data_IF_314352536402
#
_entry.id   IF_314352536402
#
_cell.length_a   1.000
_cell.length_b   1.000
_cell.length_c   1.000
_cell.angle_alpha   90.00
_cell.angle_beta   90.00
_cell.angle_gamma   90.00
#
_symmetry.space_group_name_H-M   'P 1'
#
loop_
_entity.id
_entity.type
_entity.pdbx_description
1 polymer ?
#
# COMPACT_ATOMS: atom_id res chain seq x y z
N UNK A 1 -0.41 -14.09 2.16
CA UNK A 1 0.01 -15.76 1.65
C UNK A 1 1.84 -15.48 1.35
N UNK A 2 2.53 -16.94 1.12
CA UNK A 2 3.82 -17.15 0.65
C UNK A 2 3.90 -17.15 -0.80
N UNK A 3 2.63 -17.88 -1.14
CA UNK A 3 2.51 -18.68 -2.74
C UNK A 3 1.40 -18.32 -2.81
N UNK A 4 0.78 -18.11 -4.24
CA UNK A 4 0.18 -17.14 -4.79
C UNK A 4 -0.25 -17.63 -6.68
N UNK A 5 -1.97 -18.09 -6.95
CA UNK A 5 -1.94 -18.59 -8.24
C UNK A 5 -2.35 -17.12 -8.57
N UNK A 6 -2.62 -16.62 -9.81
CA UNK A 6 -2.78 -15.20 -10.36
C UNK A 6 -4.26 -15.11 -10.60
N UNK A 7 -5.33 -16.15 -10.14
CA UNK A 7 -6.59 -15.42 -9.91
C UNK A 7 -6.46 -15.24 -8.48
N UNK A 8 -5.45 -15.49 -7.20
CA UNK A 8 -5.34 -14.93 -6.34
C UNK A 8 -5.21 -13.50 -6.39
N UNK A 9 -3.96 -12.81 -7.29
CA UNK A 9 -3.92 -12.25 -7.41
C UNK A 9 -5.08 -10.75 -8.26
N UNK A 10 -5.53 -11.71 -9.11
CA UNK A 10 -6.98 -10.88 -9.70
C UNK A 10 -8.17 -10.63 -8.75
N UNK A 11 -8.07 -11.64 -7.45
CA UNK A 11 -8.84 -11.57 -6.30
C UNK A 11 -8.62 -10.16 -5.94
N UNK A 12 -7.32 -10.22 -5.60
CA UNK A 12 -6.80 -9.08 -5.04
C UNK A 12 -6.75 -7.42 -5.59
N UNK A 13 -7.07 -7.38 -6.79
CA UNK A 13 -7.26 -6.16 -7.34
C UNK A 13 -8.47 -5.82 -7.15
N UNK A 14 -9.56 -6.66 -7.36
CA UNK A 14 -11.32 -6.51 -7.34
C UNK A 14 -11.05 -6.02 -5.60
N UNK A 15 -10.87 -6.79 -4.81
CA UNK A 15 -10.23 -6.05 -3.13
C UNK A 15 -10.15 -4.92 -3.71
N UNK A 16 -8.83 -5.06 -3.56
CA UNK A 16 -8.34 -3.56 -3.86
C UNK A 16 -9.14 -2.16 -4.03
N UNK A 17 -9.63 -2.49 -5.39
CA UNK A 17 -10.77 -1.78 -5.65
C UNK A 17 -11.69 -1.08 -4.81
N UNK A 18 -12.39 -2.01 -4.66
CA UNK A 18 -13.86 -2.16 -3.96
C UNK A 18 -12.87 -1.12 -2.59
N UNK A 19 -12.17 -1.56 -2.02
CA UNK A 19 -11.33 -0.64 -0.46
C UNK A 19 -11.32 0.79 -1.12
N UNK A 20 -10.54 1.26 -2.24
CA UNK A 20 -10.06 1.99 -2.60
C UNK A 20 -11.35 3.12 -3.08
N UNK A 21 -12.22 2.57 -3.46
CA UNK A 21 -13.88 3.08 -3.52
C UNK A 21 -14.27 3.90 -2.53
N UNK A 22 -14.55 2.48 -1.88
CA UNK A 22 -15.84 2.72 -0.96
C UNK A 22 -15.05 3.47 0.45
N UNK A 23 -14.50 3.03 0.74
CA UNK A 23 -13.04 3.60 1.98
C UNK A 23 -12.17 4.20 1.66
N UNK A 24 -11.79 4.54 1.07
CA UNK A 24 -10.68 5.82 0.33
C UNK A 24 -11.51 6.82 -0.26
N UNK A 25 -12.73 6.49 -0.87
CA UNK A 25 -13.07 7.79 -1.67
C UNK A 25 -12.67 7.87 -3.24
N UNK A 26 -11.94 7.20 -3.59
CA UNK A 26 -10.78 7.22 -5.16
C UNK A 26 -12.20 6.86 -5.94
N UNK A 27 -12.93 7.29 -6.94
CA UNK A 27 -14.20 7.17 -7.72
C UNK A 27 -14.15 5.83 -8.47
N UNK A 28 -12.56 6.05 -9.42
CA UNK A 28 -12.17 4.96 -10.16
C UNK A 28 -11.06 4.86 -10.19
N UNK A 29 -10.64 3.68 -8.84
CA UNK A 29 -8.97 3.40 -8.43
C UNK A 29 -8.14 2.73 -9.61
N UNK A 30 -7.12 3.59 -9.70
CA UNK A 30 -6.22 3.41 -10.42
C UNK A 30 -5.51 1.07 -10.17
N UNK A 31 -5.65 0.65 -11.08
CA UNK A 31 -5.20 -0.81 -10.49
C UNK A 31 -3.94 -1.08 -11.20
N UNK A 32 -2.97 -0.88 -10.46
CA UNK A 32 -1.29 -1.57 -11.04
C UNK A 32 -0.81 -3.03 -11.27
N UNK A 33 0.00 -3.79 -11.77
CA UNK A 33 0.39 -5.33 -11.44
C UNK A 33 2.09 -4.86 -11.37
N UNK A 34 2.41 -5.26 -9.98
CA UNK A 34 3.59 -5.29 -9.77
C UNK A 34 4.81 -5.93 -10.52
N UNK A 35 5.33 -5.27 -11.08
CA UNK A 35 6.28 -6.36 -12.03
C UNK A 35 8.24 -5.65 -12.08
N UNK A 36 8.66 -6.48 -12.89
CA UNK A 36 10.13 -5.83 -13.73
C UNK A 36 9.77 -5.06 -14.60
N UNK A 37 8.93 -4.60 -15.09
CA UNK A 37 8.91 -3.77 -16.43
C UNK A 37 7.48 -3.38 -16.81
N UNK A 38 7.65 -1.93 -17.42
CA UNK A 38 5.99 -1.63 -17.58
C UNK A 38 5.48 -2.31 -19.06
N UNK A 39 6.07 -2.91 -19.68
CA UNK A 39 5.32 -3.61 -21.17
C UNK A 39 4.64 -4.88 -20.27
N UNK A 40 3.36 -5.22 -21.16
CA UNK A 40 2.61 -6.21 -21.12
C UNK A 40 3.64 -7.91 -21.21
N UNK A 41 4.72 -8.13 -21.66
CA UNK A 41 5.51 -9.46 -21.90
C UNK A 41 6.26 -9.20 -20.59
N UNK A 42 6.66 -8.58 -19.62
CA UNK A 42 6.98 -8.38 -18.86
C UNK A 42 6.61 -9.45 -17.64
N UNK A 43 7.62 -9.76 -16.90
CA UNK A 43 7.18 -10.61 -15.18
C UNK A 43 7.23 -12.29 -15.70
N UNK A 44 7.22 -13.33 -14.35
CA UNK A 44 7.39 -14.72 -14.76
C UNK A 44 6.23 -15.31 -15.01
N UNK A 45 5.71 -16.17 -15.23
CA UNK A 45 4.26 -16.95 -15.61
C UNK A 45 3.39 -16.49 -14.78
N UNK A 46 3.74 -16.30 -13.42
CA UNK A 46 2.73 -15.58 -12.54
C UNK A 46 1.82 -14.22 -12.55
N UNK A 47 3.09 -13.04 -13.18
CA UNK A 47 2.51 -11.68 -13.32
C UNK A 47 1.91 -12.10 -15.40
N UNK A 48 2.18 -12.95 -15.73
CA UNK A 48 1.78 -13.15 -17.44
C UNK A 48 0.29 -13.67 -17.03
N UNK A 49 -0.25 -14.38 -16.78
CA UNK A 49 -1.38 -14.81 -16.30
C UNK A 49 -2.30 -14.06 -15.94
N UNK A 50 -1.55 -13.14 -14.88
CA UNK A 50 -2.01 -11.98 -13.76
C UNK A 50 -2.76 -11.18 -15.00
N UNK A 51 -1.82 -10.78 -15.65
CA UNK A 51 -1.71 -9.53 -16.22
C UNK A 51 -3.11 -9.63 -17.58
N UNK A 52 -2.90 -10.99 -18.13
CA UNK A 52 -4.37 -11.08 -18.70
C UNK A 52 -5.64 -11.46 -18.43
N UNK A 53 -6.08 -11.82 -16.66
CA UNK A 53 -7.01 -12.15 -16.08
C UNK A 53 -7.59 -10.19 -15.76
N UNK A 54 -6.37 -9.65 -15.47
CA UNK A 54 -6.71 -7.95 -15.29
C UNK A 54 -6.83 -7.40 -16.48
N UNK A 55 -7.18 -7.79 -17.68
CA UNK A 55 -6.97 -6.78 -18.87
C UNK A 55 -8.32 -7.44 -19.51
N UNK A 56 -8.34 -8.41 -19.23
CA UNK A 56 -10.17 -9.48 -19.67
C UNK A 56 -11.24 -9.03 -18.07
N UNK A 57 -10.72 -8.17 -17.31
CA UNK A 57 -11.80 -7.71 -16.33
C UNK A 57 -12.00 -6.09 -16.63
N UNK A 58 -12.89 -6.14 -17.52
CA UNK A 58 -13.55 -4.79 -17.80
C UNK A 58 -14.01 -3.80 -16.44
N UNK A 59 -14.17 -4.53 -15.38
CA UNK A 59 -14.71 -3.91 -13.97
C UNK A 59 -13.78 -3.41 -13.58
N UNK A 60 -12.32 -3.20 -13.70
CA UNK A 60 -11.05 -2.92 -13.15
C UNK A 60 -10.46 -1.55 -13.97
N UNK A 61 -10.09 -0.56 -13.39
CA UNK A 61 -9.40 0.51 -14.05
C UNK A 61 -8.16 -0.29 -14.24
N UNK A 62 -7.70 -1.18 -14.97
CA UNK A 62 -6.43 -2.03 -15.17
C UNK A 62 -5.39 -0.63 -15.75
N UNK A 63 -4.12 -0.27 -15.51
CA UNK A 63 -3.63 0.71 -15.74
C UNK A 63 -2.18 0.34 -16.58
N UNK A 64 -1.93 -1.43 -16.13
CA UNK A 64 -1.01 -1.74 -16.82
C UNK A 64 -0.05 -2.36 -15.70
N UNK A 65 1.54 -2.75 -16.11
CA UNK A 65 2.46 -3.23 -14.94
C UNK A 65 3.03 -1.49 -14.60
N UNK A 66 3.44 -1.87 -13.28
CA UNK A 66 4.10 -0.97 -12.32
C UNK A 66 5.46 -1.45 -12.05
N UNK A 67 6.37 -0.19 -12.06
CA UNK A 67 7.66 -0.73 -11.52
C UNK A 67 7.95 -0.52 -9.74
N UNK A 68 8.59 -1.21 -8.96
CA UNK A 68 8.75 -0.92 -7.71
C UNK A 68 9.28 0.58 -7.53
N UNK A 69 10.28 1.11 -8.50
CA UNK A 69 10.72 2.42 -8.57
C UNK A 69 9.78 3.41 -7.87
N UNK A 70 8.78 3.46 -8.68
CA UNK A 70 7.64 4.47 -9.01
C UNK A 70 6.58 4.44 -7.69
N UNK A 71 6.54 3.58 -7.02
CA UNK A 71 5.47 2.78 -6.11
C UNK A 71 5.06 4.15 -4.81
N UNK A 72 6.33 5.12 -4.93
CA UNK A 72 6.17 6.33 -4.24
C UNK A 72 5.67 7.71 -4.83
N UNK A 73 5.41 7.52 -5.90
CA UNK A 73 4.96 8.94 -6.98
C UNK A 73 3.81 8.67 -7.31
N UNK A 74 2.98 8.13 -6.58
CA UNK A 74 1.49 7.40 -6.78
C UNK A 74 1.18 7.02 -8.53
N UNK A 75 1.86 6.28 -9.03
CA UNK A 75 1.84 5.34 -10.22
C UNK A 75 0.35 5.01 -10.31
N UNK A 76 -0.19 4.33 -9.00
CA UNK A 76 -1.34 3.73 -9.26
C UNK A 76 -2.55 4.15 -7.49
N UNK A 77 -3.58 3.59 -7.80
CA UNK A 77 -4.56 3.78 -6.30
C UNK A 77 -4.51 2.33 -5.64
N UNK A 78 -3.74 0.95 -6.39
CA UNK A 78 -3.86 -0.32 -5.86
C UNK A 78 -3.17 -0.70 -6.65
N UNK A 79 -1.85 -1.12 -6.05
CA UNK A 79 -0.80 -1.75 -6.63
C UNK A 79 -0.87 -3.47 -6.31
N UNK A 80 -1.26 -4.57 -6.74
CA UNK A 80 -0.88 -5.84 -6.66
C UNK A 80 -0.25 -7.05 -6.86
N UNK A 81 -0.03 -7.13 -5.65
CA UNK A 81 1.36 -8.32 -6.02
C UNK A 81 1.07 -9.31 -5.18
N UNK A 82 2.02 -10.72 -5.18
CA UNK A 82 2.08 -12.15 -4.59
C UNK A 82 2.41 -11.51 -3.06
N UNK A 83 2.31 -12.54 -1.97
CA UNK A 83 2.25 -12.06 -0.40
C UNK A 83 4.16 -11.95 -0.26
N UNK A 84 5.06 -13.06 -1.08
CA UNK A 84 6.05 -12.58 -0.96
C UNK A 84 7.01 -11.66 -1.27
N UNK A 85 6.41 -11.14 -2.35
CA UNK A 85 7.22 -9.76 -3.28
C UNK A 85 6.41 -8.58 -2.61
N UNK A 86 5.41 -8.87 -2.00
CA UNK A 86 4.99 -7.54 -1.61
C UNK A 86 5.37 -7.15 -0.50
N UNK A 87 5.79 -8.21 0.69
CA UNK A 87 6.58 -8.27 1.75
C UNK A 87 7.86 -7.73 1.26
N UNK A 88 8.72 -7.99 0.74
CA UNK A 88 10.15 -7.81 0.46
C UNK A 88 9.98 -6.44 0.09
N UNK A 89 8.91 -5.93 -0.90
CA UNK A 89 8.72 -4.27 -1.15
C UNK A 89 8.31 -3.77 -0.02
N UNK A 90 7.94 -3.96 0.99
CA UNK A 90 7.50 -3.06 1.93
C UNK A 90 8.35 -3.01 3.00
N UNK A 91 8.59 -3.98 3.22
CA UNK A 91 10.17 -3.90 4.31
C UNK A 91 11.49 -3.43 3.80
N UNK A 92 11.87 -3.44 2.10
CA UNK A 92 13.05 -2.79 1.77
C UNK A 92 12.78 -1.39 1.49
N UNK A 93 11.47 -0.60 1.46
CA UNK A 93 11.28 0.82 1.54
C UNK A 93 11.34 1.37 2.84
N UNK A 94 10.48 0.58 4.13
CA UNK A 94 10.87 0.42 5.45
C UNK A 94 12.00 0.70 5.85
N UNK A 95 13.04 -0.38 5.79
CA UNK A 95 14.33 -0.05 5.73
C UNK A 95 14.89 0.71 5.57
N UNK A 96 14.66 1.16 3.73
CA UNK A 96 15.66 1.64 3.12
C UNK A 96 15.39 3.55 4.17
N UNK A 97 13.51 3.74 4.46
CA UNK A 97 13.38 4.80 5.21
C UNK A 97 13.60 5.17 6.14
N UNK A 98 14.08 4.05 7.25
CA UNK A 98 14.96 4.25 8.61
C UNK A 98 16.14 4.73 8.43
N UNK A 99 16.96 3.85 7.24
CA UNK A 99 18.61 4.10 6.85
C UNK A 99 18.56 5.28 6.74
N UNK A 100 18.14 6.23 5.39
CA UNK A 100 18.34 7.86 4.92
C UNK A 100 18.21 8.53 6.48
N UNK A 101 16.96 8.13 7.76
CA UNK A 101 16.62 9.10 8.47
C UNK A 101 17.59 8.58 9.18
N UNK A 102 18.34 7.42 9.97
CA UNK A 102 19.54 7.57 10.37
C UNK A 102 21.01 8.30 9.93
N UNK A 103 21.01 7.91 8.80
CA UNK A 103 21.77 8.17 8.14
C UNK A 103 21.97 10.37 8.68
N UNK A 104 21.40 11.02 7.98
CA UNK A 104 20.57 12.36 8.38
C UNK A 104 20.88 12.60 9.65
N UNK A 105 20.31 11.89 10.46
CA UNK A 105 20.14 12.11 12.03
C UNK A 105 21.84 12.11 12.51
N UNK A 106 22.81 11.09 11.86
CA UNK A 106 24.31 11.08 12.56
C UNK A 106 24.71 12.20 11.68
N UNK A 107 24.23 12.54 10.23
CA UNK A 107 25.19 14.03 9.83
C UNK A 107 24.84 15.17 10.80
N UNK A 108 23.38 15.55 11.09
CA UNK A 108 23.30 16.67 11.94
C UNK A 108 24.35 16.59 13.25
N UNK A 109 23.86 15.28 14.05
CA UNK A 109 24.55 15.42 15.27
C UNK A 109 25.87 15.41 15.49
N UNK A 110 26.93 14.89 14.36
CA UNK A 110 28.16 14.94 13.99
C UNK A 110 28.80 16.23 13.24
N UNK A 111 27.63 16.86 12.44
CA UNK A 111 28.25 17.96 12.11
C UNK A 111 28.27 19.42 12.39
N UNK A 112 29.05 18.90 14.11
CA UNK A 112 29.09 20.26 15.26
C UNK A 112 27.82 21.25 15.17
N UNK A 113 28.06 22.58 15.14
CA UNK A 113 27.22 23.30 15.60
C UNK A 113 26.72 24.22 14.69
N UNK A 114 27.52 24.20 13.34
CA UNK A 114 26.79 24.62 11.94
C UNK A 114 26.08 23.65 11.41
N UNK A 115 25.81 22.31 11.27
CA UNK A 115 24.73 20.77 11.34
C UNK A 115 23.28 21.44 12.04
N UNK A 116 24.08 21.29 13.36
CA UNK A 116 22.44 21.59 14.38
C UNK A 116 21.90 23.18 13.88
N UNK A 117 22.46 23.87 13.48
CA UNK A 117 21.70 25.31 13.39
C UNK A 117 20.98 25.08 12.11
N UNK A 118 21.78 24.54 10.96
CA UNK A 118 20.74 24.17 9.41
C UNK A 118 19.71 23.11 10.18
N UNK A 119 19.62 22.31 11.01
CA UNK A 119 19.01 21.63 10.73
C UNK A 119 17.57 22.00 11.46
N UNK A 120 18.10 23.21 12.92
CA UNK A 120 16.93 24.41 13.59
C UNK A 120 16.32 24.80 12.47
N UNK A 121 16.95 25.53 11.09
CA UNK A 121 16.14 25.92 10.43
C UNK A 121 15.09 25.18 9.04
N UNK A 122 15.44 23.83 9.53
CA UNK A 122 14.88 22.84 8.15
C UNK A 122 13.84 22.30 9.15
N UNK A 123 13.94 22.35 10.48
CA UNK A 123 13.02 22.02 12.01
C UNK A 123 12.07 21.03 11.29
N UNK A 124 11.64 22.03 10.78
CA UNK A 124 9.26 21.94 10.39
C UNK A 124 9.87 21.03 9.27
N UNK A 125 10.25 21.00 8.04
CA UNK A 125 10.36 20.82 6.50
C UNK A 125 10.74 19.02 7.25
N UNK A 126 12.26 18.70 8.02
CA UNK A 126 12.19 17.46 8.62
C UNK A 126 11.69 16.63 9.19
N UNK A 127 10.44 17.57 10.24
CA UNK A 127 9.42 16.90 10.89
C UNK A 127 8.16 16.33 9.92
N UNK A 128 7.84 16.98 8.73
CA UNK A 128 7.36 16.93 7.95
C UNK A 128 7.66 15.79 6.98
N UNK A 129 8.64 15.58 6.45
CA UNK A 129 9.49 14.60 6.16
C UNK A 129 9.27 12.86 6.97
N UNK A 130 9.65 13.34 8.09
CA UNK A 130 9.20 11.96 8.76
C UNK A 130 8.03 11.85 8.98
N UNK A 131 6.94 12.83 9.19
CA UNK A 131 5.73 12.58 9.20
C UNK A 131 5.10 11.70 7.70
N UNK A 132 5.62 11.72 6.38
CA UNK A 132 5.35 11.34 5.46
C UNK A 132 5.77 9.77 5.33
N UNK A 133 7.13 9.87 5.94
CA UNK A 133 7.17 8.12 6.02
C UNK A 133 6.92 7.60 7.11
N UNK A 134 5.58 8.32 8.30
CA UNK A 134 5.04 7.36 9.15
C UNK A 134 3.79 7.03 8.71
N UNK A 135 3.49 6.03 8.75
CA UNK A 135 1.90 5.30 8.04
C UNK A 135 1.00 4.68 9.31
N UNK A 136 1.46 5.37 10.28
CA UNK A 136 0.82 5.10 11.38
C UNK A 136 -0.67 5.70 11.59
N UNK A 137 -0.46 6.85 11.17
CA UNK A 137 -1.70 7.60 10.56
C UNK A 137 -2.76 7.67 9.98
N UNK A 138 -2.60 6.70 8.78
CA UNK A 138 -3.68 5.83 7.90
C UNK A 138 -4.38 4.66 8.42
N UNK A 139 -4.41 4.08 9.70
CA UNK A 139 -4.55 3.10 9.95
C UNK A 139 -4.02 1.60 10.08
N UNK A 140 -4.47 0.44 9.71
CA UNK A 140 -3.88 -0.71 10.37
C UNK A 140 -3.71 -2.08 8.79
N UNK A 141 -3.37 -2.37 8.64
CA UNK A 141 -2.96 -3.10 7.50
C UNK A 141 -4.71 -4.40 7.69
N UNK A 142 -5.25 -4.53 6.56
CA UNK A 142 -6.96 -4.99 6.41
C UNK A 142 -6.47 -6.53 6.02
N UNK A 143 -6.71 -7.51 6.57
CA UNK A 143 -6.82 -8.88 6.36
C UNK A 143 -7.91 -8.80 5.21
N UNK A 144 -8.06 -8.47 4.23
CA UNK A 144 -9.13 -8.59 3.58
C UNK A 144 -9.52 -9.83 2.91
N UNK A 145 -10.79 -10.20 2.30
CA UNK A 145 -11.31 -11.28 1.85
C UNK A 145 -11.86 -12.29 3.07
N UNK A 146 -12.47 -11.58 4.39
CA UNK A 146 -12.98 -12.39 5.50
C UNK A 146 -14.20 -11.73 5.87
N UNK A 147 -15.16 -12.57 6.30
CA UNK A 147 -16.32 -12.45 6.46
C UNK A 147 -17.14 -11.00 7.51
N UNK A 148 -15.33 -10.49 7.74
CA UNK A 148 -16.32 -9.36 8.47
C UNK A 148 -14.83 -8.55 8.90
N UNK A 149 -15.13 -6.75 8.50
CA UNK A 149 -13.54 -6.38 9.18
C UNK A 149 -12.70 -6.52 10.06
N UNK A 150 -11.43 -6.92 9.62
CA UNK A 150 -10.35 -7.42 10.13
C UNK A 150 -9.06 -6.74 9.94
N UNK A 151 -8.64 -5.90 11.25
CA UNK A 151 -7.30 -4.95 10.81
C UNK A 151 -6.36 -5.30 11.37
N UNK A 152 -5.42 -5.12 11.20
CA UNK A 152 -3.38 -5.72 11.91
C UNK A 152 -3.28 -4.40 12.13
N UNK A 153 -3.49 -3.92 13.66
CA UNK A 153 -2.74 -2.37 13.82
C UNK A 153 -0.64 -2.94 13.77
N UNK A 154 -0.04 -2.14 13.37
CA UNK A 154 1.32 -2.53 13.91
C UNK A 154 1.55 -2.38 14.70
N UNK A 155 3.02 -3.34 15.10
CA UNK A 155 3.28 -3.90 16.77
C UNK A 155 3.66 -2.80 17.34
N UNK A 156 4.52 -1.91 17.18
CA UNK A 156 5.03 -0.27 17.52
C UNK A 156 3.74 0.89 17.93
N UNK A 157 2.65 0.17 17.94
CA UNK A 157 1.94 1.19 17.39
C UNK A 157 1.80 2.11 19.10
N UNK A 158 1.15 3.26 19.10
CA UNK A 158 0.45 4.46 20.40
C UNK A 158 -0.76 3.86 20.02
N UNK A 159 -1.37 4.91 21.06
CA UNK A 159 -2.78 5.01 21.04
C UNK A 159 -3.39 6.32 19.76
N UNK A 160 -2.83 6.75 18.38
CA UNK A 160 -2.70 7.17 17.41
C UNK A 160 -3.33 6.01 16.81
N UNK A 161 -2.20 5.47 16.10
CA UNK A 161 -2.28 4.23 15.53
C UNK A 161 -3.58 3.59 15.82
N UNK A 162 -3.33 3.20 17.20
CA UNK A 162 -5.23 2.26 17.74
C UNK A 162 -6.50 3.38 17.38
N UNK A 163 -6.32 4.62 17.33
CA UNK A 163 -7.50 5.65 17.67
C UNK A 163 -7.75 5.19 15.64
N UNK A 164 -6.54 5.18 14.89
CA UNK A 164 -6.96 5.61 13.40
C UNK A 164 -7.39 4.34 12.58
N UNK A 165 -6.93 2.79 13.24
CA UNK A 165 -7.63 1.69 13.15
C UNK A 165 -8.67 1.56 13.03
N UNK A 166 -9.41 2.00 14.55
CA UNK A 166 -10.94 1.91 15.00
C UNK A 166 -11.66 2.81 14.05
N UNK A 167 -11.12 3.99 13.82
CA UNK A 167 -11.61 4.77 12.26
C UNK A 167 -11.89 4.18 11.02
N UNK A 168 -10.94 3.38 10.93
CA UNK A 168 -10.84 2.75 9.20
C UNK A 168 -11.56 1.67 9.60
N UNK A 169 -11.95 1.05 10.65
CA UNK A 169 -13.04 -0.48 10.72
C UNK A 169 -14.48 0.86 10.62
N UNK A 170 -14.60 1.26 11.29
CA UNK A 170 -16.01 2.42 11.09
C UNK A 170 -16.34 2.54 10.26
N UNK A 171 -15.08 2.94 9.10
CA UNK A 171 -15.95 3.33 7.58
C UNK A 171 -15.93 1.96 7.19
N UNK A 172 -15.17 1.00 7.00
CA UNK A 172 -15.44 -0.44 6.50
C UNK A 172 -16.66 -0.64 6.95
N UNK A 173 -17.26 -0.86 7.64
CA UNK A 173 -18.38 -0.97 8.14
C UNK A 173 -19.70 0.20 7.74
N UNK A 174 -19.66 1.37 7.55
CA UNK A 174 -20.47 2.24 7.33
C UNK A 174 -20.52 2.24 5.50
N UNK A 175 -19.94 1.45 5.33
CA UNK A 175 -19.88 1.40 3.82
C UNK A 175 -20.29 0.19 3.13
N UNK A 176 -20.29 -0.91 4.01
CA UNK A 176 -20.47 -2.11 3.86
C UNK A 176 -19.38 -2.87 3.41
N UNK A 177 -17.99 -2.12 2.88
CA UNK A 177 -17.39 -2.86 1.70
C UNK A 177 -17.22 -4.50 1.49
N UNK A 178 -17.19 -4.82 2.83
CA UNK A 178 -17.55 -6.82 3.29
C UNK A 178 -18.24 -7.20 2.13
N UNK A 179 -19.78 -6.83 2.62
CA UNK A 179 -20.51 -7.54 1.88
C UNK A 179 -20.81 -6.95 0.44
N UNK A 180 -20.20 -5.92 0.48
CA UNK A 180 -20.11 -5.11 -1.44
C UNK A 180 -19.53 -6.21 -1.87
N UNK A 181 -17.48 -6.81 -1.26
CA UNK A 181 -17.09 -7.81 -2.00
C UNK A 181 -17.58 -9.08 -1.62
N UNK A 182 -18.17 -9.42 -0.99
CA UNK A 182 -18.94 -10.96 -0.70
C UNK A 182 -19.89 -11.03 -1.89
N UNK A 183 -21.19 -10.12 -2.18
CA UNK A 183 -21.67 -9.75 -3.85
C UNK A 183 -21.08 -9.99 -5.14
N UNK A 184 -20.17 -10.05 -5.31
CA UNK A 184 -19.00 -9.48 -5.98
C UNK A 184 -18.67 -11.13 -6.46
N UNK A 185 -18.44 -11.78 -5.30
CA UNK A 185 -17.54 -12.99 -5.37
C UNK A 185 -18.57 -14.26 -5.68
N UNK A 186 -19.87 -14.26 -4.99
CA UNK A 186 -20.78 -15.03 -5.23
C UNK A 186 -21.48 -15.03 -6.63
N UNK A 187 -21.18 -13.84 -7.03
CA UNK A 187 -22.15 -13.75 -8.29
C UNK A 187 -23.77 -13.67 -8.54
N UNK A 188 -24.03 -12.87 -7.31
CA UNK A 188 -25.57 -12.00 -6.97
C UNK A 188 -24.87 -10.74 -6.97
#
# INVERSE_FOLDING_TARGET
NAENTAQHLHQYAVLGSFYAKNVRGIAQPRVGLLNNGTESSKGDPLRKETYELLVADESLNFIGNVEARDLMNGVADVVVADGFTGNAVLKSIEGTAMGIMGLLKTAITGGGLRAKLGALLLKDSLRGLKKQLNYSDVGGAVLFGVKAPVVKTHGSSDAKAVYSTIRQIRTMLETDVVAQTAREFSGE
#
